data_IF_213955187694
#
_entry.id   IF_213955187694
#
_cell.length_a   1.000
_cell.length_b   1.000
_cell.length_c   1.000
_cell.angle_alpha   90.00
_cell.angle_beta   90.00
_cell.angle_gamma   90.00
#
_symmetry.space_group_name_H-M   'P 1'
#
loop_
_entity.id
_entity.type
_entity.pdbx_description
1 polymer ?
#
# COMPACT_ATOMS: atom_id res chain seq x y z
N UNK A 1 13.35 0.20 -16.88
CA UNK A 1 13.61 1.95 -16.38
C UNK A 1 15.69 2.05 -16.89
N UNK A 2 16.29 1.27 -15.88
CA UNK A 2 17.71 1.48 -15.56
C UNK A 2 18.42 0.21 -16.28
N UNK A 3 17.87 -0.64 -16.47
CA UNK A 3 18.42 -1.96 -17.29
C UNK A 3 17.76 -1.49 -18.86
N UNK A 4 16.84 -0.91 -19.34
CA UNK A 4 16.68 -0.59 -20.82
C UNK A 4 17.49 0.51 -20.96
N UNK A 5 17.51 1.76 -20.22
CA UNK A 5 18.20 2.92 -20.16
C UNK A 5 20.09 2.68 -20.47
N UNK A 6 20.62 1.33 -19.86
CA UNK A 6 21.88 1.04 -20.12
C UNK A 6 22.24 0.14 -21.20
N UNK A 7 21.17 -0.70 -21.56
CA UNK A 7 21.18 -1.20 -23.19
C UNK A 7 20.45 -0.17 -24.14
N UNK A 8 19.99 0.56 -23.83
CA UNK A 8 19.67 1.38 -25.06
C UNK A 8 20.90 1.83 -25.28
N UNK A 9 21.40 2.90 -24.34
CA UNK A 9 22.79 4.05 -24.55
C UNK A 9 23.78 2.64 -24.97
N UNK A 10 23.67 1.65 -24.53
CA UNK A 10 24.74 0.41 -25.02
C UNK A 10 24.81 0.47 -26.12
N UNK A 11 23.65 -0.09 -26.65
CA UNK A 11 23.54 0.04 -28.39
C UNK A 11 23.82 0.64 -29.24
N UNK A 12 23.51 2.38 -28.62
CA UNK A 12 23.67 3.55 -29.21
C UNK A 12 22.12 3.48 -30.30
N UNK A 13 20.93 2.88 -29.36
CA UNK A 13 19.86 3.22 -29.73
C UNK A 13 19.07 4.29 -28.92
N UNK A 14 19.87 4.94 -27.80
CA UNK A 14 18.89 5.91 -27.27
C UNK A 14 20.31 6.89 -26.60
N UNK A 15 19.98 8.36 -27.07
CA UNK A 15 21.02 8.99 -26.64
C UNK A 15 21.11 9.39 -25.10
N UNK A 16 22.48 9.32 -23.88
CA UNK A 16 21.89 9.81 -22.87
C UNK A 16 21.28 10.52 -22.67
N UNK A 17 20.89 12.01 -23.45
CA UNK A 17 20.26 13.23 -23.39
C UNK A 17 18.97 12.84 -23.49
N UNK A 18 18.97 11.93 -24.26
CA UNK A 18 17.66 11.50 -25.06
C UNK A 18 17.01 10.39 -23.34
N UNK A 19 18.21 9.56 -22.59
CA UNK A 19 17.32 9.04 -21.74
C UNK A 19 17.26 9.51 -20.43
N UNK A 20 17.56 10.95 -20.31
CA UNK A 20 17.69 11.96 -19.35
C UNK A 20 16.62 12.26 -19.25
N UNK A 21 15.81 12.77 -20.31
CA UNK A 21 14.93 13.74 -21.13
C UNK A 21 13.72 12.84 -20.65
N UNK A 22 13.51 11.68 -20.85
CA UNK A 22 12.58 10.28 -20.69
C UNK A 22 12.83 10.06 -19.06
N UNK A 23 13.28 10.32 -18.00
CA UNK A 23 13.59 10.11 -16.80
C UNK A 23 12.63 11.11 -16.56
N UNK A 24 13.00 12.29 -16.59
CA UNK A 24 12.28 13.55 -16.48
C UNK A 24 10.50 13.70 -16.73
N UNK A 25 10.41 13.20 -17.92
CA UNK A 25 8.81 13.19 -18.17
C UNK A 25 8.55 12.30 -17.12
N UNK A 26 8.81 10.87 -16.80
CA UNK A 26 8.11 10.07 -15.82
C UNK A 26 8.06 10.80 -14.72
N UNK A 27 9.30 12.00 -14.35
CA UNK A 27 9.25 12.49 -13.01
C UNK A 27 7.87 13.47 -12.78
N UNK A 28 7.46 14.58 -14.09
CA UNK A 28 6.65 14.94 -14.29
C UNK A 28 5.19 14.42 -14.49
N UNK A 29 5.13 13.08 -15.35
CA UNK A 29 3.60 12.28 -14.71
C UNK A 29 3.32 11.52 -13.03
N UNK A 30 4.48 12.12 -12.27
CA UNK A 30 3.82 11.22 -11.36
C UNK A 30 3.59 12.65 -10.11
N UNK A 31 4.62 13.93 -10.87
CA UNK A 31 4.17 15.04 -9.63
C UNK A 31 3.15 15.06 -8.94
N UNK A 32 1.92 15.17 -10.08
CA UNK A 32 0.49 15.21 -9.85
C UNK A 32 0.10 14.99 -8.23
N UNK A 33 0.81 13.54 -8.34
CA UNK A 33 -0.17 12.26 -7.31
C UNK A 33 1.29 12.89 -5.99
N UNK A 34 2.28 13.43 -6.13
CA UNK A 34 2.90 13.55 -5.14
C UNK A 34 2.09 14.82 -4.39
N UNK A 35 2.28 15.77 -5.06
CA UNK A 35 1.65 16.91 -4.74
C UNK A 35 0.20 16.50 -3.62
N UNK A 36 -0.58 15.43 -4.76
CA UNK A 36 -2.09 15.15 -3.60
C UNK A 36 -1.50 14.51 -2.69
N UNK A 37 -0.25 13.32 -2.17
CA UNK A 37 -0.27 12.24 -1.03
C UNK A 37 0.66 14.04 0.04
N UNK A 38 1.08 14.83 -0.40
CA UNK A 38 1.86 15.27 0.56
C UNK A 38 0.71 16.69 0.80
N UNK A 39 -0.44 16.78 0.75
CA UNK A 39 -1.62 17.65 0.99
C UNK A 39 -2.34 16.92 1.97
N UNK A 40 -2.21 15.58 1.56
CA UNK A 40 -3.35 14.82 2.21
C UNK A 40 -2.44 14.55 3.70
N UNK A 41 -1.06 14.09 3.46
CA UNK A 41 -0.38 14.00 4.56
C UNK A 41 -0.55 14.87 5.66
N UNK A 42 -0.66 16.24 5.01
CA UNK A 42 -0.67 17.67 5.78
C UNK A 42 -2.01 17.30 6.58
N UNK A 43 -3.30 17.37 6.02
CA UNK A 43 -4.68 16.86 6.47
C UNK A 43 -4.52 16.04 7.54
N UNK A 44 -4.20 14.54 7.18
CA UNK A 44 -3.63 14.00 8.37
C UNK A 44 -3.21 14.05 9.93
N UNK A 45 -2.09 14.77 9.47
CA UNK A 45 -1.32 15.49 10.28
C UNK A 45 -2.55 16.21 11.21
N UNK A 46 -3.47 17.23 10.92
CA UNK A 46 -4.27 18.32 10.93
C UNK A 46 -5.48 17.41 11.66
N UNK A 47 -5.68 16.01 11.09
CA UNK A 47 -6.86 15.30 11.79
C UNK A 47 -6.54 14.44 13.13
N UNK A 48 -4.89 14.72 12.75
CA UNK A 48 -4.30 13.79 14.42
C UNK A 48 -4.39 14.73 15.43
N UNK A 49 -4.30 15.91 14.96
CA UNK A 49 -3.57 17.26 15.97
C UNK A 49 -5.29 17.75 16.87
N UNK A 50 -6.61 17.68 16.34
CA UNK A 50 -7.74 17.80 16.33
C UNK A 50 -8.53 16.57 17.19
N UNK A 51 -7.18 15.61 17.63
CA UNK A 51 -8.38 14.11 18.15
C UNK A 51 -8.85 13.31 17.11
N UNK A 52 -9.11 13.22 16.00
CA UNK A 52 -10.18 12.70 15.02
C UNK A 52 -9.88 11.64 14.50
N UNK A 53 -8.50 10.88 15.13
CA UNK A 53 -8.05 9.54 14.52
C UNK A 53 -8.18 8.72 16.01
N UNK A 54 -8.04 9.61 17.69
CA UNK A 54 -8.67 8.74 18.48
C UNK A 54 -9.89 8.23 18.46
N UNK A 55 -10.91 9.44 17.63
CA UNK A 55 -12.70 8.83 17.61
C UNK A 55 -12.29 7.79 16.83
N UNK A 56 -11.70 7.59 15.45
CA UNK A 56 -11.82 6.45 14.97
C UNK A 56 -11.39 4.85 15.71
N UNK A 57 -10.17 5.12 16.09
CA UNK A 57 -9.56 4.23 17.17
C UNK A 57 -10.71 3.67 17.72
N UNK A 58 -11.30 4.01 18.61
CA UNK A 58 -12.23 4.19 19.88
C UNK A 58 -13.64 3.57 19.08
N UNK A 59 -13.95 4.20 18.12
CA UNK A 59 -15.19 3.62 17.52
C UNK A 59 -14.24 1.92 16.75
N UNK A 60 -13.54 1.58 16.35
CA UNK A 60 -12.71 0.36 15.83
C UNK A 60 -12.68 -0.26 17.22
N UNK A 61 -12.24 0.03 18.32
CA UNK A 61 -12.04 -0.36 19.79
C UNK A 61 -13.58 -1.06 20.38
N UNK A 62 -14.69 -0.87 20.08
CA UNK A 62 -16.14 -1.06 20.23
C UNK A 62 -16.36 -2.22 19.37
N UNK A 63 -16.03 -2.30 18.18
CA UNK A 63 -15.78 -3.60 17.18
C UNK A 63 -14.88 -4.67 17.77
N UNK A 64 -13.78 -4.45 17.57
CA UNK A 64 -12.39 -5.12 17.59
C UNK A 64 -12.17 -5.61 19.05
N UNK A 65 -12.77 -6.97 19.74
CA UNK A 65 -11.95 -7.42 20.74
C UNK A 65 -11.19 -8.25 20.75
N UNK A 66 -9.88 -7.96 20.35
CA UNK A 66 -8.91 -8.69 20.33
C UNK A 66 -7.71 -8.33 18.87
N UNK A 67 -6.56 -8.76 18.77
CA UNK A 67 -5.49 -8.00 18.10
C UNK A 67 -5.75 -8.99 17.02
N UNK A 68 -6.24 -9.99 17.04
CA UNK A 68 -6.45 -10.35 15.39
C UNK A 68 -7.59 -9.89 14.97
N UNK A 69 -8.74 -9.31 15.65
CA UNK A 69 -9.57 -8.31 14.41
C UNK A 69 -8.90 -7.09 14.65
N UNK A 70 -8.20 -5.92 15.35
CA UNK A 70 -7.26 -5.09 15.21
C UNK A 70 -6.43 -5.15 13.75
N UNK A 71 -6.10 -6.33 14.10
CA UNK A 71 -4.75 -6.84 12.62
C UNK A 71 -5.99 -6.72 11.13
N UNK A 72 -6.77 -7.27 11.86
CA UNK A 72 -8.06 -7.52 9.99
C UNK A 72 -8.49 -6.10 10.07
N UNK A 73 -9.30 -4.64 10.96
CA UNK A 73 -9.50 -4.41 10.66
C UNK A 73 -8.60 -2.34 10.15
N UNK A 74 -7.26 -2.76 10.27
CA UNK A 74 -6.41 -1.62 9.88
C UNK A 74 -6.26 -1.95 8.45
N UNK A 75 -6.04 -3.69 8.44
CA UNK A 75 -5.42 -4.22 6.87
C UNK A 75 -6.84 -3.93 5.70
N UNK A 76 -7.81 -4.00 6.33
CA UNK A 76 -9.16 -3.81 5.71
C UNK A 76 -9.55 -2.64 5.31
N UNK A 77 -8.96 -1.88 5.66
CA UNK A 77 -9.00 -0.23 6.06
C UNK A 77 -8.24 0.84 5.06
N UNK A 78 -6.69 -0.36 5.18
CA UNK A 78 -6.04 0.02 4.37
C UNK A 78 -6.62 -0.32 2.53
N UNK A 79 -6.96 -1.72 2.52
CA UNK A 79 -7.41 -1.85 0.90
C UNK A 79 -8.36 -1.40 0.54
N UNK A 80 -9.44 -1.20 1.48
CA UNK A 80 -10.60 -0.47 1.20
C UNK A 80 -10.42 1.33 0.47
N UNK A 81 -9.36 1.96 1.29
CA UNK A 81 -8.70 3.28 1.29
C UNK A 81 -8.11 3.25 -0.19
N UNK A 82 -7.49 2.11 -0.56
CA UNK A 82 -6.91 2.00 -1.95
C UNK A 82 -7.88 1.22 -3.01
N UNK A 83 -8.94 0.87 -2.70
CA UNK A 83 -9.47 0.55 -3.60
C UNK A 83 -10.41 1.82 -4.00
N UNK A 84 -10.83 2.87 -3.61
CA UNK A 84 -11.63 4.05 -3.58
C UNK A 84 -10.74 4.80 -4.54
N UNK A 85 -9.00 4.97 -3.42
CA UNK A 85 -8.30 6.14 -4.17
C UNK A 85 -7.73 5.34 -5.58
N UNK A 86 -7.84 4.07 -6.04
CA UNK A 86 -6.75 3.65 -7.13
C UNK A 86 -5.41 3.91 -7.10
N UNK A 87 -4.89 3.95 -5.65
CA UNK A 87 -3.52 4.41 -5.18
C UNK A 87 -3.08 3.76 -3.46
N UNK A 88 -2.56 3.16 -3.89
CA UNK A 88 -1.59 2.21 -2.68
C UNK A 88 -1.17 3.06 -1.66
N UNK A 89 -0.08 3.87 -2.06
CA UNK A 89 0.44 4.70 -1.53
C UNK A 89 -0.20 5.53 -0.90
N UNK A 90 -0.68 6.31 -1.36
CA UNK A 90 -1.91 7.38 -0.68
C UNK A 90 -2.88 6.86 0.40
N UNK A 91 -3.28 5.93 0.08
CA UNK A 91 -4.02 4.75 0.73
C UNK A 91 -3.14 4.70 2.73
N UNK A 92 -2.07 3.76 2.12
CA UNK A 92 -1.18 3.97 3.70
C UNK A 92 -0.76 5.01 4.37
N UNK A 93 -0.33 6.20 3.49
CA UNK A 93 -0.39 6.97 4.24
C UNK A 93 -1.42 7.68 5.21
N UNK A 94 -2.77 7.90 4.62
CA UNK A 94 -4.08 8.17 5.67
C UNK A 94 -4.02 6.92 7.10
N UNK A 95 -4.48 5.72 6.14
CA UNK A 95 -4.29 4.71 7.07
C UNK A 95 -3.30 4.61 8.36
N UNK A 96 -1.94 4.63 8.00
CA UNK A 96 -0.82 4.35 9.15
C UNK A 96 -0.75 5.04 10.43
N UNK A 97 -1.35 6.35 10.49
CA UNK A 97 -1.60 6.98 12.09
C UNK A 97 -2.47 6.06 12.67
N UNK A 98 -3.61 5.96 12.20
CA UNK A 98 -4.52 4.89 12.39
C UNK A 98 -4.53 3.87 13.18
N UNK A 99 -3.50 2.76 11.95
CA UNK A 99 -2.75 1.39 12.35
C UNK A 99 -1.91 1.53 13.48
N UNK A 100 -0.98 2.95 13.90
CA UNK A 100 0.11 3.16 14.75
C UNK A 100 -0.86 3.42 16.07
N UNK A 101 -1.74 3.89 16.27
CA UNK A 101 -2.52 3.86 17.55
C UNK A 101 -2.92 2.83 17.93
N UNK A 102 -3.81 2.09 16.95
CA UNK A 102 -4.33 0.92 17.15
C UNK A 102 -3.15 -0.25 17.62
N UNK A 103 -2.00 -0.56 16.96
CA UNK A 103 -1.11 -1.35 16.91
C UNK A 103 -0.22 -1.14 18.48
N UNK A 104 -0.12 0.25 19.04
CA UNK A 104 0.30 0.14 20.58
C UNK A 104 -0.41 0.00 21.19
N UNK A 105 -2.02 0.18 21.31
CA UNK A 105 -2.98 -0.14 22.07
C UNK A 105 -2.83 -1.94 22.61
N UNK A 106 -2.43 -3.01 21.01
CA UNK A 106 -2.77 -4.35 21.19
C UNK A 106 -1.16 -4.79 20.80
N UNK A 107 -0.49 -3.60 20.98
CA UNK A 107 0.49 -4.46 21.07
C UNK A 107 2.02 -5.30 19.77
N UNK A 108 1.17 -4.76 19.15
CA UNK A 108 1.77 -5.31 17.35
C UNK A 108 2.86 -4.82 17.49
N UNK A 109 3.83 -5.05 16.93
CA UNK A 109 5.15 -4.83 15.78
C UNK A 109 4.62 -3.52 14.89
N UNK A 110 5.61 -2.58 15.05
CA UNK A 110 5.54 -1.27 13.70
C UNK A 110 5.36 -2.18 12.03
N UNK A 111 6.83 -3.14 12.24
CA UNK A 111 6.90 -4.27 10.91
C UNK A 111 5.97 -4.66 10.52
N UNK A 112 5.61 -5.40 11.59
CA UNK A 112 3.81 -6.03 11.05
C UNK A 112 2.81 -4.90 10.76
N UNK A 113 2.00 -4.01 11.30
CA UNK A 113 2.01 -3.32 10.56
C UNK A 113 1.87 -2.74 9.22
N UNK A 114 3.04 -1.90 9.27
CA UNK A 114 3.22 -1.80 7.69
C UNK A 114 3.52 -2.53 6.43
N UNK A 115 3.78 -3.92 6.80
CA UNK A 115 3.35 -5.31 5.83
C UNK A 115 2.16 -5.72 5.75
N UNK A 116 1.32 -5.93 6.25
CA UNK A 116 -0.41 -5.95 6.19
C UNK A 116 -1.38 -5.03 5.87
N UNK A 117 -0.78 -3.66 6.49
CA UNK A 117 -1.54 -2.05 5.28
C UNK A 117 -0.64 -2.28 4.29
N UNK A 118 0.07 -2.49 3.55
CA UNK A 118 0.97 -2.77 2.21
C UNK A 118 0.18 -4.20 1.54
N UNK A 119 0.07 -5.21 2.19
CA UNK A 119 -0.44 -6.26 1.40
C UNK A 119 -1.76 -6.09 0.98
N UNK A 120 -2.25 -5.86 1.92
CA UNK A 120 -3.92 -5.23 1.17
C UNK A 120 -4.67 -4.36 0.69
N UNK A 121 -3.67 -2.88 0.33
CA UNK A 121 -3.77 -1.90 -0.15
C UNK A 121 -3.10 -2.27 -1.73
N UNK A 122 -2.27 -3.14 -1.85
CA UNK A 122 -1.45 -3.64 -3.09
C UNK A 122 -2.40 -4.71 -3.76
N UNK A 123 -2.64 -5.42 -2.91
CA UNK A 123 -4.03 -6.49 -3.33
C UNK A 123 -5.18 -6.31 -3.75
N UNK A 124 -5.91 -5.12 -2.81
CA UNK A 124 -7.12 -4.37 -3.15
C UNK A 124 -6.67 -3.77 -4.56
N UNK A 125 -6.08 -2.87 -4.83
CA UNK A 125 -5.58 -2.51 -6.13
C UNK A 125 -5.38 -3.83 -7.51
N UNK A 126 -5.11 -4.51 -7.26
CA UNK A 126 -4.45 -5.76 -8.32
C UNK A 126 -5.75 -6.28 -8.81
N UNK A 127 -6.97 -6.36 -8.06
CA UNK A 127 -7.76 -6.69 -8.38
C UNK A 127 -8.70 -5.99 -8.64
N UNK A 128 -9.17 -4.43 -8.66
CA UNK A 128 -9.62 -3.28 -9.79
C UNK A 128 -9.15 -3.48 -11.28
N UNK A 129 -10.57 -2.99 -11.71
CA UNK A 129 -10.29 -3.14 -13.25
C UNK A 129 -9.55 -1.56 -13.92
N UNK A 130 -10.05 -0.29 -13.12
CA UNK A 130 -8.75 0.79 -13.49
C UNK A 130 -7.32 1.31 -12.94
N UNK A 131 -6.93 -0.01 -12.54
CA UNK A 131 -5.52 -0.11 -12.18
C UNK A 131 -4.18 -0.11 -13.71
N UNK A 132 -3.58 0.78 -13.46
CA UNK A 132 -2.69 1.21 -15.10
C UNK A 132 -2.05 -0.52 -15.12
N UNK A 133 -1.54 -1.41 -14.18
CA UNK A 133 -1.67 -2.71 -14.87
C UNK A 133 -2.60 -3.27 -15.50
N UNK A 134 -3.65 -3.14 -15.14
CA UNK A 134 -5.01 -4.08 -16.02
C UNK A 134 -5.06 -3.64 -17.07
N UNK A 135 -5.28 -2.30 -16.86
CA UNK A 135 -5.40 -1.67 -18.45
C UNK A 135 -4.57 -1.67 -19.53
N UNK A 136 -3.28 -2.50 -18.91
CA UNK A 136 -2.24 -2.45 -20.25
C UNK A 136 -2.37 -4.02 -20.35
N UNK A 137 -2.59 -4.66 -19.61
CA UNK A 137 -2.82 -6.27 -19.93
C UNK A 137 -3.85 -6.52 -20.85
N UNK A 138 -5.24 -5.80 -21.02
CA UNK A 138 -6.37 -5.64 -21.31
C UNK A 138 -5.72 -5.09 -22.50
N UNK A 139 -5.14 -3.70 -22.69
CA UNK A 139 -4.93 -3.33 -23.95
C UNK A 139 -4.19 -4.18 -25.18
N UNK A 140 -2.86 -5.04 -24.38
CA UNK A 140 -1.76 -5.70 -25.23
C UNK A 140 -2.63 -7.22 -25.68
N UNK A 141 -3.46 -7.38 -24.53
CA UNK A 141 -3.78 -8.39 -24.74
C UNK A 141 -4.99 -9.00 -25.55
N UNK A 142 -6.18 -7.48 -25.68
CA UNK A 142 -7.32 -7.93 -26.25
C UNK A 142 -8.01 -9.00 -25.64
N UNK A 143 -8.02 -9.14 -24.23
CA UNK A 143 -8.62 -10.20 -23.49
C UNK A 143 -9.68 -8.99 -22.19
N UNK A 144 -10.67 -9.24 -22.32
CA UNK A 144 -11.53 -9.23 -21.17
C UNK A 144 -11.15 -9.13 -19.36
N UNK A 145 -11.30 -7.72 -18.85
CA UNK A 145 -10.77 -8.19 -17.48
C UNK A 145 -11.55 -9.43 -16.81
N UNK A 146 -12.23 -9.90 -16.89
CA UNK A 146 -12.47 -11.01 -16.33
C UNK A 146 -11.75 -12.49 -16.63
N UNK A 147 -11.17 -12.23 -17.69
CA UNK A 147 -10.35 -12.91 -18.22
C UNK A 147 -8.92 -13.15 -17.53
N UNK A 148 -8.39 -11.66 -17.81
CA UNK A 148 -6.91 -11.43 -16.69
C UNK A 148 -7.69 -12.05 -14.96
N UNK A 149 -8.11 -11.79 -14.56
CA UNK A 149 -8.75 -11.81 -13.36
C UNK A 149 -8.32 -13.09 -12.64
N UNK A 150 -8.72 -14.32 -14.00
CA UNK A 150 -9.15 -15.73 -13.36
C UNK A 150 -7.74 -15.71 -13.73
N UNK A 151 -6.82 -15.82 -14.47
CA UNK A 151 -5.39 -15.88 -14.43
C UNK A 151 -4.53 -15.10 -13.00
N UNK A 152 -5.19 -14.13 -12.54
CA UNK A 152 -4.71 -13.25 -11.24
C UNK A 152 -4.86 -13.82 -10.03
N UNK A 153 -3.23 -14.88 -10.19
CA UNK A 153 -3.57 -15.79 -8.96
C UNK A 153 -2.73 -15.15 -7.69
N UNK A 154 -2.18 -14.49 -7.92
CA UNK A 154 -1.31 -13.50 -7.09
C UNK A 154 -1.46 -12.81 -6.24
N UNK A 155 -2.88 -11.88 -6.44
CA UNK A 155 -3.27 -11.34 -5.32
C UNK A 155 -4.03 -12.30 -4.52
N UNK A 156 -4.85 -13.04 -4.75
CA UNK A 156 -5.25 -13.87 -3.97
C UNK A 156 -4.56 -15.05 -3.28
N UNK A 157 -3.19 -15.49 -3.47
CA UNK A 157 -2.26 -15.75 -2.36
C UNK A 157 -1.68 -15.04 -1.66
N UNK A 158 -1.59 -13.40 -1.75
CA UNK A 158 -0.87 -13.11 -0.86
C UNK A 158 -1.69 -12.38 -0.06
N UNK A 159 -3.40 -12.55 -0.25
CA UNK A 159 -3.77 -12.24 0.93
C UNK A 159 -4.58 -13.31 1.67
N UNK A 160 -4.36 -14.58 1.38
CA UNK A 160 -4.34 -15.73 1.85
C UNK A 160 -3.06 -15.97 2.71
N UNK A 161 -2.25 -15.69 2.06
CA UNK A 161 -1.26 -15.63 3.35
C UNK A 161 -1.00 -14.76 4.37
N UNK A 162 -1.36 -13.61 4.08
CA UNK A 162 -2.01 -12.48 5.21
C UNK A 162 -2.51 -13.08 6.37
N UNK A 163 -3.88 -13.82 5.41
CA UNK A 163 -4.97 -14.19 6.45
C UNK A 163 -4.22 -15.09 7.55
N UNK A 164 -3.52 -16.45 7.14
CA UNK A 164 -2.65 -16.85 7.61
C UNK A 164 -1.84 -16.63 8.63
N UNK A 165 -1.54 -15.87 8.43
CA UNK A 165 -0.11 -14.96 9.00
C UNK A 165 -0.56 -14.42 10.56
N UNK A 166 -2.17 -13.85 9.76
CA UNK A 166 -3.01 -13.38 10.89
C UNK A 166 -3.33 -14.14 11.82
N UNK A 167 -3.98 -15.41 11.52
CA UNK A 167 -4.00 -16.18 12.64
C UNK A 167 -3.26 -16.96 13.17
N UNK A 168 -1.74 -17.20 12.71
CA UNK A 168 -0.34 -18.10 13.53
C UNK A 168 -0.21 -16.69 14.18
N UNK A 169 -0.23 -15.75 14.03
CA UNK A 169 -0.07 -14.17 15.16
C UNK A 169 2.21 -14.71 15.20
N UNK A 170 2.20 -15.03 14.12
CA UNK A 170 4.02 -14.87 13.19
C UNK A 170 3.85 -13.53 13.33
N UNK A 171 5.44 -13.01 14.04
CA UNK A 171 5.74 -11.54 14.30
C UNK A 171 4.83 -10.76 15.05
N UNK A 172 3.65 -11.00 15.78
CA UNK A 172 2.94 -10.19 16.54
C UNK A 172 3.75 -9.51 17.83
N UNK A 173 4.65 -10.31 18.70
CA UNK A 173 5.67 -9.59 19.73
C UNK A 173 6.88 -8.42 18.96
N UNK A 174 6.30 -7.35 19.54
CA UNK A 174 7.73 -6.23 19.54
C UNK A 174 9.07 -7.46 20.18
N UNK A 175 9.99 -7.53 19.22
CA UNK A 175 11.41 -7.71 19.45
C UNK A 175 11.29 -6.77 20.50
N UNK A 176 11.74 -6.90 21.72
CA UNK A 176 12.42 -5.95 22.70
C UNK A 176 14.10 -5.88 22.35
N UNK A 177 14.09 -5.23 21.39
CA UNK A 177 15.88 -4.58 21.30
C UNK A 177 15.44 -3.79 22.99
N UNK A 178 16.60 -4.24 23.42
CA UNK A 178 17.39 -3.73 24.90
C UNK A 178 17.59 -2.17 24.38
N UNK A 179 16.90 -1.22 25.61
CA UNK A 179 17.86 -0.26 26.45
C UNK A 179 19.31 -1.05 26.54
N UNK A 180 20.63 -1.15 25.67
CA UNK A 180 21.84 -0.82 26.61
C UNK A 180 22.53 -0.93 24.97
N UNK A 181 22.83 0.52 24.83
CA UNK A 181 23.98 1.56 24.79
C UNK A 181 23.63 3.24 24.02
#
# INVERSE_FOLDING_TARGET
DRLTGIIGVARGNIGVFEWTSKIGEGMEGTFSIFLIAFLISGLVALIRYYGGIDWIVETMKKRANGPKSAEYAMSFLSGLLSAALVHNVVAIIISAPIAKELGQMYKIAPKRMASLLDIFAASALMVLPHDSGMLMAEQFGHVSYFEVLKFSYYPLILILCAVISIHIGMFRKQKNNAVDE
#
